data_IF_643300261308
#
_entry.id   IF_643300261308
#
_cell.length_a   1.000
_cell.length_b   1.000
_cell.length_c   1.000
_cell.angle_alpha   90.00
_cell.angle_beta   90.00
_cell.angle_gamma   90.00
#
_symmetry.space_group_name_H-M   'P 1'
#
loop_
_entity.id
_entity.type
_entity.pdbx_description
1 polymer ?
#
# COMPACT_ATOMS: atom_id res chain seq x y z
N UNK A 1 -10.43 14.87 7.12
CA UNK A 1 -10.02 15.77 6.27
C UNK A 1 -8.86 14.95 5.08
N UNK A 2 -8.78 15.43 4.32
CA UNK A 2 -8.30 14.56 2.87
C UNK A 2 -6.63 15.10 3.04
N UNK A 3 -5.33 14.85 2.41
CA UNK A 3 -3.93 14.77 2.39
C UNK A 3 -4.14 16.66 2.00
N UNK A 4 -4.88 16.69 1.02
CA UNK A 4 -4.78 18.13 0.55
C UNK A 4 -5.47 19.72 1.46
N UNK A 5 -5.90 18.80 2.75
CA UNK A 5 -7.04 19.76 3.43
C UNK A 5 -6.23 19.80 4.97
N UNK A 6 -5.05 19.09 5.12
CA UNK A 6 -4.54 19.08 6.60
C UNK A 6 -3.04 18.96 5.86
N UNK A 7 -2.21 19.48 7.18
CA UNK A 7 -1.17 19.50 7.06
C UNK A 7 -0.08 18.08 7.55
N UNK A 8 0.83 17.71 7.13
CA UNK A 8 0.98 16.41 7.78
C UNK A 8 2.77 16.29 6.82
N UNK A 9 3.17 15.17 7.64
CA UNK A 9 4.92 15.05 7.24
C UNK A 9 4.78 13.41 6.57
N UNK A 10 5.26 13.19 5.43
CA UNK A 10 5.58 11.68 4.60
C UNK A 10 7.09 11.44 4.24
N UNK A 11 7.31 10.42 4.93
CA UNK A 11 8.31 10.16 4.20
C UNK A 11 8.73 8.71 3.24
N UNK A 12 9.60 8.89 2.52
CA UNK A 12 9.43 8.31 1.26
C UNK A 12 10.70 7.14 1.46
N UNK A 13 11.07 5.79 0.35
CA UNK A 13 11.66 4.87 0.96
C UNK A 13 12.95 5.11 0.25
N UNK A 14 13.42 6.83 0.51
CA UNK A 14 14.70 7.42 0.00
C UNK A 14 15.28 7.62 1.52
N UNK A 15 13.81 7.41 2.49
CA UNK A 15 14.41 8.12 3.61
C UNK A 15 14.11 9.76 4.18
N UNK A 16 13.34 10.60 2.82
CA UNK A 16 13.39 11.65 2.76
C UNK A 16 12.03 11.98 3.39
N UNK A 17 12.39 12.95 4.91
CA UNK A 17 11.09 13.36 5.38
C UNK A 17 10.40 14.76 5.01
N UNK A 18 9.05 14.58 4.09
CA UNK A 18 8.63 15.65 3.40
C UNK A 18 7.37 16.27 4.51
N UNK A 19 7.47 17.72 4.40
CA UNK A 19 6.62 18.63 4.87
C UNK A 19 5.43 18.93 3.39
N UNK A 20 4.13 18.26 3.74
CA UNK A 20 3.12 18.10 2.80
C UNK A 20 2.24 19.36 3.59
N UNK A 21 2.44 20.95 3.21
CA UNK A 21 1.31 21.25 3.39
C UNK A 21 0.23 21.24 3.28
N UNK A 22 -1.08 22.09 4.26
CA UNK A 22 -2.54 21.78 3.22
C UNK A 22 -2.71 23.03 2.20
N UNK A 23 -3.70 23.08 1.08
CA UNK A 23 -3.38 24.02 0.39
C UNK A 23 -4.89 24.36 0.02
N UNK A 24 -5.90 23.55 0.65
CA UNK A 24 -7.34 24.01 0.43
C UNK A 24 -7.45 23.78 1.73
N UNK A 25 -9.17 24.44 1.80
CA UNK A 25 -10.05 24.38 3.18
C UNK A 25 -10.24 22.69 3.30
N UNK A 26 -10.53 22.55 4.57
CA UNK A 26 -11.59 21.36 4.63
C UNK A 26 -13.11 21.72 4.69
N UNK A 27 -13.77 20.55 4.05
CA UNK A 27 -15.59 20.70 4.98
C UNK A 27 -15.27 20.71 6.22
N UNK A 28 -16.69 22.01 5.92
CA UNK A 28 -16.78 21.98 7.92
C UNK A 28 -17.13 21.05 8.72
N UNK A 29 -17.43 19.72 7.87
CA UNK A 29 -17.54 18.61 9.28
C UNK A 29 -16.08 17.59 8.86
N UNK A 30 -15.43 18.05 8.59
CA UNK A 30 -14.18 17.19 8.05
C UNK A 30 -13.08 17.45 9.17
N UNK A 31 -12.54 16.34 9.66
CA UNK A 31 -11.49 16.64 10.86
C UNK A 31 -9.92 15.86 10.24
N UNK A 32 -9.46 15.85 10.68
CA UNK A 32 -8.01 15.37 10.48
C UNK A 32 -7.80 14.22 11.42
N UNK A 33 -7.04 13.01 11.27
CA UNK A 33 -7.50 11.78 11.86
C UNK A 33 -6.90 11.92 13.13
N UNK A 34 -5.92 12.57 13.74
CA UNK A 34 -4.83 13.20 14.40
C UNK A 34 -6.08 13.67 15.60
N UNK A 35 -6.81 14.72 15.12
CA UNK A 35 -8.19 15.37 15.79
C UNK A 35 -8.87 14.52 16.35
N UNK A 36 -9.32 13.66 15.59
CA UNK A 36 -10.56 12.54 15.92
C UNK A 36 -10.27 11.84 17.09
N UNK A 37 -8.69 11.45 16.67
CA UNK A 37 -8.09 10.44 18.32
C UNK A 37 -8.13 11.88 19.26
N UNK A 38 -7.37 12.52 19.04
CA UNK A 38 -7.41 13.41 20.19
C UNK A 38 -8.75 13.66 21.30
N UNK A 39 -9.67 13.90 20.27
CA UNK A 39 -10.98 14.28 20.98
C UNK A 39 -11.20 13.25 21.76
N UNK A 40 -11.81 11.66 20.98
CA UNK A 40 -11.87 10.63 21.70
C UNK A 40 -10.96 10.28 23.24
N UNK A 41 -9.30 10.75 22.87
CA UNK A 41 -8.52 10.29 24.10
C UNK A 41 -9.33 11.25 25.14
N UNK A 42 -9.17 12.70 24.93
CA UNK A 42 -9.92 13.54 26.19
C UNK A 42 -11.36 13.21 26.51
N UNK A 43 -11.99 12.54 25.52
CA UNK A 43 -13.20 12.38 25.88
C UNK A 43 -13.21 10.80 26.81
N UNK A 44 -12.24 10.02 27.01
CA UNK A 44 -12.35 8.91 27.66
C UNK A 44 -11.23 9.38 28.86
N UNK A 45 -11.39 10.30 28.80
CA UNK A 45 -10.51 11.22 30.34
C UNK A 45 -8.78 11.43 30.10
N UNK A 46 -7.97 10.94 28.96
CA UNK A 46 -6.97 11.33 28.65
C UNK A 46 -6.62 12.78 28.24
N UNK A 47 -6.99 14.28 29.07
CA UNK A 47 -7.13 14.91 28.76
C UNK A 47 -5.21 15.52 28.46
N UNK A 48 -4.77 15.23 29.17
CA UNK A 48 -2.94 15.90 29.01
C UNK A 48 -2.06 14.80 28.52
N UNK A 49 -2.86 13.86 27.76
CA UNK A 49 -1.75 12.98 26.55
C UNK A 49 -2.20 13.33 25.23
N UNK A 50 -3.58 13.87 25.00
CA UNK A 50 -3.96 14.31 24.21
C UNK A 50 -4.55 16.08 23.43
N UNK A 51 -3.18 16.72 24.07
CA UNK A 51 -3.39 18.36 24.61
C UNK A 51 -2.74 19.11 23.13
N UNK A 52 -3.04 18.31 21.91
CA UNK A 52 -2.59 18.66 20.85
C UNK A 52 -3.59 20.14 20.18
N UNK A 53 -2.53 21.24 19.48
CA UNK A 53 -3.46 22.16 18.94
C UNK A 53 -3.61 22.08 17.46
N UNK A 54 -2.27 21.45 17.16
CA UNK A 54 -2.12 20.92 15.85
C UNK A 54 -1.09 19.94 15.61
N UNK A 55 -0.89 18.82 14.13
CA UNK A 55 -0.35 18.48 13.53
C UNK A 55 1.18 18.26 14.12
N UNK A 56 1.82 19.61 13.95
CA UNK A 56 3.14 19.69 14.30
C UNK A 56 3.48 19.17 15.80
N UNK A 57 2.19 19.61 16.61
CA UNK A 57 2.54 19.32 18.30
C UNK A 57 2.79 17.33 18.03
N UNK A 58 1.84 16.83 17.26
CA UNK A 58 1.73 15.07 17.24
C UNK A 58 3.20 15.04 16.66
N UNK A 59 3.36 15.77 15.61
CA UNK A 59 4.59 15.39 15.24
C UNK A 59 6.06 15.26 16.06
N UNK A 60 6.00 16.82 16.86
CA UNK A 60 7.14 16.91 17.71
C UNK A 60 7.00 15.87 18.69
N UNK A 61 6.03 15.49 18.92
CA UNK A 61 6.05 13.87 20.18
C UNK A 61 6.46 13.09 19.42
N UNK A 62 6.23 12.40 18.28
CA UNK A 62 6.69 11.34 17.58
C UNK A 62 7.83 11.68 17.32
N UNK A 63 8.60 12.70 17.34
CA UNK A 63 9.82 13.06 17.09
C UNK A 63 10.88 12.38 18.64
N UNK A 64 10.27 12.77 19.66
CA UNK A 64 10.74 12.45 20.73
C UNK A 64 10.97 10.43 20.74
N UNK A 65 10.43 9.99 20.29
CA UNK A 65 10.35 8.82 20.39
C UNK A 65 11.28 7.99 19.00
N UNK A 66 11.61 9.17 18.63
CA UNK A 66 12.95 8.22 17.54
C UNK A 66 13.90 9.02 18.16
N UNK A 67 14.84 10.09 19.07
CA UNK A 67 16.04 9.71 20.00
C UNK A 67 16.54 8.62 19.99
N UNK A 68 17.98 8.69 19.79
CA UNK A 68 19.06 7.93 19.67
C UNK A 68 18.35 6.34 19.50
N UNK A 69 17.54 6.20 18.02
CA UNK A 69 16.96 5.14 17.26
C UNK A 69 18.28 5.37 15.94
N UNK A 70 18.22 3.98 15.30
CA UNK A 70 18.60 4.31 13.76
C UNK A 70 17.84 5.24 13.10
N UNK A 71 16.47 5.27 13.66
CA UNK A 71 15.51 6.19 12.86
C UNK A 71 15.74 7.69 13.53
N UNK A 72 16.64 7.97 13.96
CA UNK A 72 16.95 9.24 14.72
C UNK A 72 16.38 10.41 13.62
N UNK A 73 15.02 11.42 14.47
CA UNK A 73 14.56 12.31 13.45
C UNK A 73 14.38 13.49 14.47
N UNK A 74 15.08 13.52 15.55
CA UNK A 74 14.83 14.53 16.68
C UNK A 74 15.13 15.75 16.52
N UNK A 75 16.26 16.02 15.34
CA UNK A 75 16.49 17.65 14.83
C UNK A 75 15.35 18.16 14.05
N UNK A 76 14.51 16.93 13.67
CA UNK A 76 13.71 17.95 12.61
C UNK A 76 12.18 18.63 13.20
N UNK A 77 11.96 19.35 12.88
CA UNK A 77 10.32 20.27 12.87
C UNK A 77 9.79 20.75 11.81
N UNK A 78 8.66 20.58 11.73
CA UNK A 78 7.91 21.77 10.46
C UNK A 78 8.79 22.96 10.26
N UNK A 79 8.97 23.84 11.15
CA UNK A 79 9.46 24.77 10.62
C UNK A 79 10.73 24.69 10.01
N UNK A 80 11.87 23.11 10.46
CA UNK A 80 12.79 23.39 9.42
C UNK A 80 12.68 22.46 8.05
N UNK A 81 11.46 21.66 7.99
CA UNK A 81 11.02 21.39 6.68
C UNK A 81 11.00 22.19 5.56
N UNK A 82 9.86 23.32 6.36
CA UNK A 82 9.57 24.60 5.87
C UNK A 82 10.69 25.40 5.38
N UNK A 83 11.45 25.95 5.72
CA UNK A 83 12.11 26.48 5.32
C UNK A 83 13.71 25.92 4.59
N UNK A 84 13.82 24.61 4.82
CA UNK A 84 15.10 23.71 3.80
C UNK A 84 14.59 22.55 3.06
N UNK A 85 13.59 22.71 3.04
CA UNK A 85 12.67 21.52 2.39
C UNK A 85 13.31 20.07 2.39
N UNK A 86 12.69 18.68 2.07
CA UNK A 86 12.81 17.41 2.59
C UNK A 86 14.31 17.13 3.12
N UNK A 87 14.38 16.62 4.19
CA UNK A 87 15.64 15.92 4.90
C UNK A 87 15.67 14.26 4.74
N UNK A 88 16.87 14.25 4.75
CA UNK A 88 17.03 12.85 4.59
C UNK A 88 17.27 12.52 6.51
N UNK A 89 16.49 11.32 7.03
CA UNK A 89 16.81 10.97 8.30
C UNK A 89 17.72 9.58 8.21
N UNK A 90 19.15 9.31 9.23
CA UNK A 90 18.74 9.77 10.74
C UNK A 90 19.39 11.39 10.55
N UNK A 91 18.88 12.30 11.33
CA UNK A 91 18.51 13.68 11.51
C UNK A 91 18.36 13.75 13.10
N UNK A 92 19.61 13.72 13.79
CA UNK A 92 19.54 13.70 14.83
C UNK A 92 19.35 15.39 15.29
N UNK A 93 19.30 16.17 16.85
CA UNK A 93 19.47 17.08 17.54
C UNK A 93 20.74 17.50 16.72
N UNK A 94 21.03 18.87 16.14
CA UNK A 94 22.43 19.86 15.73
C UNK A 94 22.65 19.13 14.22
N UNK A 95 22.11 18.50 13.93
CA UNK A 95 22.13 17.82 11.92
C UNK A 95 22.09 19.06 11.56
N UNK A 96 22.79 19.59 10.41
CA UNK A 96 22.75 20.42 9.22
C UNK A 96 21.53 20.24 8.07
N UNK A 97 21.11 21.30 7.88
CA UNK A 97 20.11 20.94 6.90
C UNK A 97 21.06 20.42 5.40
N UNK A 98 20.56 19.67 4.69
CA UNK A 98 21.12 18.82 3.02
C UNK A 98 20.52 18.57 1.99
N UNK A 99 20.64 18.91 0.77
CA UNK A 99 20.44 17.97 0.24
C UNK A 99 20.59 17.30 -0.79
N UNK A 100 21.83 16.83 -0.21
CA UNK A 100 22.75 15.37 -0.49
C UNK A 100 22.09 14.28 -0.07
N UNK A 101 21.73 12.81 -0.63
CA UNK A 101 21.38 11.89 -0.06
C UNK A 101 22.77 11.19 0.35
N UNK A 102 22.56 10.56 1.58
CA UNK A 102 23.86 9.45 2.45
C UNK A 102 22.71 7.95 1.71
N UNK A 103 23.98 7.43 1.88
CA UNK A 103 23.78 5.80 1.87
C UNK A 103 23.58 5.09 2.85
N UNK A 104 22.90 4.63 3.67
CA UNK A 104 23.08 3.60 5.21
C UNK A 104 24.17 2.94 4.95
N UNK A 105 24.90 2.52 5.77
CA UNK A 105 26.09 1.21 6.12
C UNK A 105 26.97 1.82 4.80
N UNK A 106 27.31 2.62 4.41
CA UNK A 106 28.11 2.90 3.34
C UNK A 106 29.60 2.71 4.04
N UNK A 107 29.89 3.15 5.57
CA UNK A 107 31.00 2.42 6.04
C UNK A 107 30.92 1.06 6.53
N UNK A 108 29.82 -0.03 6.18
CA UNK A 108 30.10 -1.42 6.26
C UNK A 108 29.43 -2.14 7.46
N UNK A 109 29.24 -1.01 8.08
CA UNK A 109 28.53 -1.01 9.41
C UNK A 109 27.43 -1.20 9.81
N UNK A 110 26.76 -2.80 10.60
CA UNK A 110 25.32 -3.00 10.50
C UNK A 110 25.21 -2.64 12.19
N UNK A 111 23.29 -2.43 12.47
CA UNK A 111 23.38 -2.20 14.15
C UNK A 111 22.71 -3.89 14.18
N UNK A 112 24.17 -5.03 14.04
CA UNK A 112 24.07 -6.19 14.55
C UNK A 112 25.07 -6.55 15.84
N UNK A 113 25.37 -7.51 16.13
CA UNK A 113 25.74 -7.11 17.51
C UNK A 113 27.18 -7.83 17.04
N UNK A 114 27.51 -8.62 15.63
CA UNK A 114 28.66 -8.61 14.94
C UNK A 114 28.74 -7.57 14.27
N UNK A 115 28.26 -6.19 13.68
CA UNK A 115 28.65 -4.96 13.33
C UNK A 115 28.42 -5.41 11.49
N UNK A 116 27.70 -6.84 11.27
CA UNK A 116 28.44 -7.33 9.94
C UNK A 116 26.26 -7.63 9.54
N UNK A 117 25.95 -7.78 7.87
CA UNK A 117 24.81 -7.97 8.00
C UNK A 117 24.73 -9.20 7.98
N UNK A 118 23.46 -9.57 8.54
CA UNK A 118 23.08 -10.49 8.89
C UNK A 118 21.66 -11.55 7.47
N UNK A 119 22.17 -12.55 6.96
CA UNK A 119 21.45 -12.81 5.96
C UNK A 119 20.70 -13.93 6.11
N UNK A 120 19.63 -13.90 6.35
CA UNK A 120 18.59 -14.30 6.65
C UNK A 120 18.31 -15.76 5.44
N UNK A 121 18.42 -16.91 5.62
CA UNK A 121 17.90 -17.77 4.60
C UNK A 121 16.71 -18.98 5.37
N UNK A 122 15.95 -18.53 4.55
CA UNK A 122 14.52 -19.66 4.77
C UNK A 122 14.39 -20.76 3.26
N UNK A 123 14.18 -21.48 4.04
CA UNK A 123 13.62 -22.77 2.63
C UNK A 123 12.16 -22.39 2.42
N UNK A 124 11.71 -22.48 1.07
CA UNK A 124 10.87 -21.95 0.64
C UNK A 124 9.71 -23.21 0.80
N UNK A 125 8.77 -22.70 1.30
CA UNK A 125 7.89 -23.79 1.99
C UNK A 125 7.00 -24.02 0.60
N UNK A 126 6.76 -23.81 -0.24
CA UNK A 126 5.54 -24.09 -1.47
C UNK A 126 4.38 -23.44 -1.32
N UNK A 127 3.34 -23.76 -2.27
CA UNK A 127 2.25 -23.58 -1.72
C UNK A 127 1.34 -24.17 -1.11
N UNK A 128 0.51 -23.31 -0.13
CA UNK A 128 -0.46 -24.03 1.08
C UNK A 128 -1.31 -25.48 0.25
N UNK A 129 -1.95 -24.72 -0.96
CA UNK A 129 -2.55 -26.26 -1.74
C UNK A 129 -2.27 -25.85 -3.53
N UNK A 130 -1.30 -26.92 -3.61
CA UNK A 130 -0.40 -27.15 -4.44
C UNK A 130 -1.36 -27.50 -5.74
N UNK A 131 -1.00 -27.10 -7.16
CA UNK A 131 -1.99 -27.80 -8.00
C UNK A 131 -2.48 -29.60 -7.96
N UNK A 132 -3.29 -30.02 -8.56
CA UNK A 132 -3.82 -31.23 -8.96
C UNK A 132 -4.97 -31.43 -9.53
N UNK A 133 -5.00 -32.60 -10.24
CA UNK A 133 -6.07 -32.98 -11.56
C UNK A 133 -7.04 -32.71 -11.11
N UNK A 134 -8.25 -31.88 -10.23
CA UNK A 134 -9.04 -31.12 -10.21
C UNK A 134 -9.05 -29.66 -10.35
N UNK A 135 -8.20 -29.58 -9.94
CA UNK A 135 -7.40 -28.12 -9.67
C UNK A 135 -6.45 -27.76 -10.24
N UNK A 136 -5.77 -27.71 -11.72
CA UNK A 136 -4.77 -28.00 -12.36
C UNK A 136 -4.08 -26.38 -12.14
N UNK A 137 -4.92 -25.56 -12.29
CA UNK A 137 -4.29 -24.56 -12.58
C UNK A 137 -4.14 -23.37 -11.19
N UNK A 138 -3.08 -22.38 -11.14
CA UNK A 138 -2.65 -21.60 -9.88
C UNK A 138 -3.49 -20.37 -10.11
N UNK A 139 -4.06 -19.59 -9.64
CA UNK A 139 -5.04 -18.31 -9.07
C UNK A 139 -4.29 -17.33 -8.57
N UNK A 140 -3.36 -16.23 -9.35
CA UNK A 140 -3.03 -15.34 -8.86
C UNK A 140 -4.16 -13.96 -9.12
N UNK A 141 -3.86 -13.17 -7.98
CA UNK A 141 -4.66 -12.16 -7.86
C UNK A 141 -3.57 -10.96 -7.89
N UNK A 142 -4.17 -9.58 -8.05
CA UNK A 142 -3.67 -8.08 -8.14
C UNK A 142 -4.55 -7.26 -8.48
N UNK A 143 -3.77 -6.13 -8.55
CA UNK A 143 -4.31 -4.64 -9.44
C UNK A 143 -3.86 -4.18 -10.56
N UNK A 144 -5.00 -4.01 -11.32
CA UNK A 144 -4.67 -2.83 -12.59
C UNK A 144 -4.08 -1.45 -12.12
N UNK A 145 -3.04 -1.28 -13.12
CA UNK A 145 -2.29 0.08 -12.71
C UNK A 145 -3.23 0.82 -12.86
N UNK A 146 -4.41 1.27 -13.50
CA UNK A 146 -5.24 2.16 -13.65
C UNK A 146 -6.20 2.17 -12.45
N UNK A 147 -6.40 1.23 -11.35
CA UNK A 147 -7.58 0.94 -10.41
C UNK A 147 -6.81 1.24 -8.74
N UNK A 148 -7.62 1.23 -7.71
CA UNK A 148 -7.01 1.39 -6.30
C UNK A 148 -8.05 0.42 -5.86
N UNK A 149 -7.87 -0.36 -5.24
CA UNK A 149 -8.10 -1.04 -4.09
C UNK A 149 -9.90 -1.37 -5.01
N UNK A 150 -10.83 -0.90 -4.10
CA UNK A 150 -12.09 -1.63 -4.23
C UNK A 150 -12.89 -0.50 -5.14
N UNK A 151 -12.20 0.07 -5.86
CA UNK A 151 -12.61 1.39 -6.91
C UNK A 151 -13.45 2.37 -6.23
N UNK A 152 -13.65 2.75 -5.23
CA UNK A 152 -14.18 3.59 -4.53
C UNK A 152 -14.11 4.98 -5.29
N UNK A 153 -12.80 5.44 -5.37
CA UNK A 153 -12.31 6.77 -6.10
C UNK A 153 -12.06 6.38 -7.50
N UNK A 154 -11.25 5.61 -7.85
CA UNK A 154 -11.21 5.48 -9.47
C UNK A 154 -11.93 5.36 -10.07
N UNK A 155 -13.31 4.52 -9.77
CA UNK A 155 -14.53 4.48 -10.44
C UNK A 155 -15.45 5.34 -11.37
N UNK A 156 -15.09 6.49 -10.66
CA UNK A 156 -15.58 8.05 -10.42
C UNK A 156 -14.52 9.15 -11.54
N UNK A 157 -13.96 7.92 -12.14
CA UNK A 157 -12.47 8.74 -13.34
C UNK A 157 -12.81 7.76 -14.19
N UNK A 158 -14.18 8.60 -15.15
CA UNK A 158 -14.51 7.43 -16.35
C UNK A 158 -12.94 7.46 -17.42
N UNK A 159 -11.62 8.48 -17.13
CA UNK A 159 -10.53 7.94 -18.35
C UNK A 159 -9.79 6.82 -17.63
N UNK A 160 -10.11 6.35 -16.23
CA UNK A 160 -9.24 5.15 -15.39
C UNK A 160 -10.34 4.32 -15.46
N UNK A 161 -11.27 4.42 -15.81
CA UNK A 161 -12.51 2.72 -15.89
C UNK A 161 -12.74 2.47 -17.48
N UNK A 162 -12.61 3.47 -18.17
CA UNK A 162 -12.31 2.74 -19.47
C UNK A 162 -11.17 1.78 -20.32
N UNK A 163 -9.82 2.42 -19.27
CA UNK A 163 -9.13 1.44 -19.77
C UNK A 163 -9.21 -0.09 -19.30
N UNK A 164 -10.07 -0.53 -17.78
CA UNK A 164 -10.58 -1.57 -17.46
C UNK A 164 -12.14 -1.04 -16.95
N UNK A 165 -12.90 -1.76 -18.11
CA UNK A 165 -14.13 -1.56 -17.59
C UNK A 165 -14.43 -2.99 -16.66
N UNK A 166 -14.07 -3.90 -17.00
CA UNK A 166 -14.54 -5.15 -16.48
C UNK A 166 -13.58 -6.19 -15.87
N UNK A 167 -13.69 -7.05 -15.01
CA UNK A 167 -12.97 -7.90 -14.49
C UNK A 167 -12.35 -9.00 -15.89
N UNK A 168 -11.64 -9.11 -16.21
CA UNK A 168 -10.93 -10.32 -17.00
C UNK A 168 -10.11 -11.55 -16.49
N UNK A 169 -10.46 -12.77 -16.77
CA UNK A 169 -9.08 -13.85 -16.43
C UNK A 169 -8.16 -13.81 -17.55
N UNK A 170 -7.02 -13.84 -17.42
CA UNK A 170 -5.96 -13.37 -17.89
C UNK A 170 -5.73 -15.06 -18.13
N UNK A 171 -5.10 -15.28 -19.45
CA UNK A 171 -4.97 -16.98 -19.42
C UNK A 171 -4.07 -17.41 -20.54
N UNK A 172 -3.10 -18.19 -19.98
CA UNK A 172 -1.86 -18.57 -20.74
C UNK A 172 -2.39 -18.90 -22.48
N UNK A 173 -2.00 -18.87 -23.64
CA UNK A 173 -2.21 -19.43 -25.08
C UNK A 173 -2.63 -21.25 -24.41
N UNK A 174 -1.50 -21.34 -24.31
CA UNK A 174 -1.65 -22.83 -24.31
C UNK A 174 -2.71 -23.28 -23.39
N UNK A 175 -2.86 -23.24 -22.22
CA UNK A 175 -4.21 -23.32 -20.76
C UNK A 175 -5.70 -23.24 -21.77
N UNK A 176 -5.41 -22.06 -22.29
CA UNK A 176 -6.78 -21.92 -22.98
C UNK A 176 -6.68 -23.02 -24.50
N UNK A 177 -6.09 -23.50 -24.52
CA UNK A 177 -5.74 -24.37 -25.70
C UNK A 177 -6.69 -25.56 -25.50
N UNK A 178 -5.73 -25.89 -24.29
CA UNK A 178 -5.91 -27.74 -23.84
C UNK A 178 -7.62 -27.19 -23.52
N UNK A 179 -7.71 -26.30 -22.74
CA UNK A 179 -9.29 -25.93 -22.07
C UNK A 179 -10.11 -25.75 -23.25
N UNK A 180 -10.06 -25.79 -24.38
CA UNK A 180 -11.18 -25.13 -25.65
C UNK A 180 -11.30 -23.67 -25.68
N UNK A 181 -10.82 -22.96 -24.53
CA UNK A 181 -11.48 -21.95 -23.82
C UNK A 181 -10.96 -20.73 -25.13
N UNK A 182 -12.04 -19.72 -25.55
CA UNK A 182 -12.10 -18.66 -26.38
C UNK A 182 -11.85 -17.26 -26.23
N UNK A 183 -11.07 -16.39 -26.47
CA UNK A 183 -11.15 -15.18 -25.64
C UNK A 183 -12.15 -14.45 -25.78
N UNK A 184 -12.36 -13.67 -24.91
CA UNK A 184 -13.59 -13.15 -24.79
C UNK A 184 -14.79 -13.93 -24.29
N UNK A 185 -14.65 -14.97 -24.13
CA UNK A 185 -15.43 -16.54 -23.47
C UNK A 185 -16.13 -15.99 -22.01
N UNK A 186 -17.32 -16.21 -21.40
CA UNK A 186 -17.37 -16.33 -20.12
C UNK A 186 -17.12 -17.24 -19.80
N UNK A 187 -16.14 -17.57 -18.29
CA UNK A 187 -15.70 -18.95 -18.06
C UNK A 187 -16.26 -18.92 -16.67
N UNK A 188 -16.29 -19.69 -15.82
CA UNK A 188 -16.65 -20.41 -14.79
C UNK A 188 -15.27 -20.64 -13.89
N UNK A 189 -15.01 -20.10 -13.39
CA UNK A 189 -13.55 -20.36 -11.87
C UNK A 189 -13.85 -20.58 -11.02
N UNK A 190 -13.42 -21.92 -10.65
CA UNK A 190 -13.83 -22.55 -9.03
C UNK A 190 -12.82 -22.65 -8.76
N UNK A 191 -12.71 -22.86 -7.17
CA UNK A 191 -12.03 -23.07 -6.33
C UNK A 191 -12.46 -24.39 -5.06
N UNK A 192 -11.53 -25.04 -4.04
CA UNK A 192 -12.02 -25.26 -3.10
C UNK A 192 -13.67 -24.80 -2.30
N UNK A 193 -13.24 -23.41 -2.51
CA UNK A 193 -14.26 -22.52 -1.66
C UNK A 193 -15.39 -21.64 -2.36
N UNK A 194 -15.61 -21.15 -3.98
CA UNK A 194 -15.85 -20.60 -4.36
C UNK A 194 -16.36 -20.89 -5.73
N UNK A 195 -17.24 -19.93 -6.19
CA UNK A 195 -16.96 -20.14 -7.62
C UNK A 195 -17.57 -18.48 -8.07
N UNK A 196 -16.89 -17.86 -9.60
CA UNK A 196 -16.89 -16.54 -9.79
C UNK A 196 -17.12 -16.83 -11.04
N UNK A 197 -17.28 -15.92 -12.12
CA UNK A 197 -18.02 -15.93 -13.62
C UNK A 197 -16.83 -14.35 -14.23
N UNK A 198 -16.06 -14.49 -15.07
CA UNK A 198 -15.24 -13.63 -15.54
C UNK A 198 -14.43 -14.35 -17.02
N UNK A 199 -14.62 -13.04 -17.88
CA UNK A 199 -14.51 -12.88 -19.59
C UNK A 199 -13.37 -13.45 -19.52
N UNK A 200 -12.36 -13.68 -20.19
CA UNK A 200 -11.34 -14.33 -20.60
C UNK A 200 -10.66 -13.49 -21.66
N UNK A 201 -9.49 -13.30 -20.87
CA UNK A 201 -8.24 -12.36 -22.29
C UNK A 201 -7.02 -13.57 -22.46
N UNK A 202 -7.04 -13.87 -23.41
CA UNK A 202 -5.98 -14.92 -23.92
C UNK A 202 -4.61 -14.12 -24.07
N UNK A 203 -3.40 -14.50 -23.30
CA UNK A 203 -1.85 -13.63 -23.20
C UNK A 203 -1.14 -14.50 -22.59
N UNK A 204 0.01 -14.43 -23.99
CA UNK A 204 1.37 -14.93 -23.12
C UNK A 204 2.47 -14.45 -22.30
N UNK A 205 1.83 -13.15 -21.95
CA UNK A 205 2.41 -12.59 -20.68
C UNK A 205 2.48 -13.08 -19.31
N UNK A 206 1.68 -13.72 -19.12
CA UNK A 206 1.14 -15.00 -17.77
C UNK A 206 1.92 -16.09 -18.32
N UNK A 207 2.13 -16.93 -17.30
CA UNK A 207 2.94 -18.16 -17.34
C UNK A 207 2.23 -19.34 -17.58
N UNK A 208 1.83 -20.60 -18.40
CA UNK A 208 1.29 -21.09 -18.23
C UNK A 208 0.79 -22.79 -17.00
N UNK A 209 -0.13 -22.65 -17.00
CA UNK A 209 -0.18 -23.23 -15.03
C UNK A 209 -0.74 -22.17 -14.99
N UNK A 210 -0.97 -20.95 -14.51
CA UNK A 210 -1.23 -19.95 -14.39
C UNK A 210 -2.44 -18.92 -14.57
N UNK A 211 -3.19 -18.43 -14.11
CA UNK A 211 -4.24 -17.46 -14.45
C UNK A 211 -4.23 -16.66 -13.15
N UNK A 212 -4.56 -15.13 -13.84
CA UNK A 212 -4.75 -13.88 -13.07
C UNK A 212 -6.27 -13.55 -13.08
N UNK A 213 -6.70 -13.07 -11.92
CA UNK A 213 -7.81 -12.39 -11.73
C UNK A 213 -8.09 -10.81 -10.75
N UNK A 214 -8.09 -9.43 -11.55
CA UNK A 214 -7.64 -8.81 -10.82
C UNK A 214 -9.28 -8.27 -9.57
N UNK A 215 -8.71 -8.22 -8.19
CA UNK A 215 -8.92 -7.92 -6.81
C UNK A 215 -9.79 -6.56 -6.68
N UNK A 216 -10.24 -5.88 -8.07
CA UNK A 216 -11.07 -5.38 -7.53
C UNK A 216 -12.03 -4.70 -7.58
N UNK A 217 -13.05 -5.56 -8.14
CA UNK A 217 -14.53 -5.65 -8.17
C UNK A 217 -15.28 -7.06 -7.34
N UNK A 218 -15.67 -6.16 -6.57
CA UNK A 218 -16.80 -6.83 -5.49
C UNK A 218 -17.96 -6.84 -5.38
N UNK A 219 -18.65 -7.39 -4.65
CA UNK A 219 -20.11 -7.18 -4.02
C UNK A 219 -20.83 -5.62 -4.49
N UNK A 220 -20.83 -4.89 -4.23
CA UNK A 220 -21.04 -4.07 -4.57
C UNK A 220 -20.71 -2.98 -6.15
N UNK A 221 -20.27 -4.14 -6.86
CA UNK A 221 -19.99 -3.69 -8.96
C UNK A 221 -20.88 -4.00 -9.67
N UNK A 222 -21.06 -3.05 -10.70
CA UNK A 222 -21.89 -3.65 -11.48
C UNK A 222 -21.54 -5.42 -12.06
N UNK A 223 -20.43 -5.55 -12.33
CA UNK A 223 -19.75 -6.61 -12.54
C UNK A 223 -19.06 -7.48 -11.54
N UNK A 224 -20.03 -8.15 -10.81
CA UNK A 224 -19.37 -8.61 -9.64
C UNK A 224 -18.27 -9.38 -10.13
N UNK A 225 -17.31 -9.68 -9.38
CA UNK A 225 -16.40 -10.40 -9.63
C UNK A 225 -15.11 -10.86 -8.58
N UNK A 226 -16.13 -11.53 -7.03
CA UNK A 226 -15.58 -11.70 -5.79
C UNK A 226 -14.69 -12.34 -5.49
N UNK A 227 -13.70 -12.54 -5.68
CA UNK A 227 -12.08 -13.61 -6.18
C UNK A 227 -12.12 -13.55 -4.79
N UNK A 228 -12.19 -12.73 -3.46
CA UNK A 228 -11.96 -13.30 -2.27
C UNK A 228 -12.61 -14.85 -1.54
N UNK A 229 -13.64 -15.03 -2.38
CA UNK A 229 -14.40 -16.26 -2.66
C UNK A 229 -13.97 -17.74 -3.09
N UNK A 230 -12.79 -17.24 -3.72
CA UNK A 230 -12.10 -17.95 -4.48
C UNK A 230 -10.68 -18.30 -3.30
N UNK A 231 -10.49 -17.61 -2.40
CA UNK A 231 -9.42 -17.33 -1.82
C UNK A 231 -8.98 -18.17 -0.46
N UNK A 232 -7.61 -18.79 0.04
CA UNK A 232 -7.10 -19.68 1.03
C UNK A 232 -7.39 -18.55 1.96
N UNK A 233 -7.85 -18.69 3.74
CA UNK A 233 -7.54 -17.42 4.85
C UNK A 233 -6.08 -18.11 5.06
#
# INVERSE_FOLDING_TARGET
>A
AQWSEKDGVMTNSERRVTLCPSFRESNKNSKPDWQIFAELGQKIGYFKQFEYESSSDVYDEFLKTTTKRLCDMSGLSYQLLKNHGPQQWPYPKGSVPSTSSKRLYEDGYFPTETGKANFCIDDPIGLAEPPSDEYPLILTIGRYLSQWHTMTRTSKVQKLTKKNPEPLLEINSKDALSLKIKNDEIVKIKSKRGEVQAKVQITDKIKAGTVFLPMHWGFSQKNMCEVNSLMHE
#
